data_IF_648243321425
#
_entry.id   IF_648243321425
#
_cell.length_a   1.000
_cell.length_b   1.000
_cell.length_c   1.000
_cell.angle_alpha   90.00
_cell.angle_beta   90.00
_cell.angle_gamma   90.00
#
_symmetry.space_group_name_H-M   'P 1'
#
loop_
_entity.id
_entity.type
_entity.pdbx_description
1 polymer ?
#
# COMPACT_ATOMS: atom_id res chain seq x y z
N UNK A 1 -4.86 10.04 -16.73
CA UNK A 1 -5.46 8.39 -15.29
C UNK A 1 -4.71 8.91 -14.40
N UNK A 2 -5.67 9.35 -13.22
CA UNK A 2 -4.81 9.44 -11.87
C UNK A 2 -4.68 8.25 -10.86
N UNK A 3 -3.08 8.43 -10.59
CA UNK A 3 -2.80 7.69 -9.92
C UNK A 3 -2.71 8.57 -8.04
N UNK A 4 -3.40 7.61 -7.40
CA UNK A 4 -2.97 7.88 -5.71
C UNK A 4 -2.08 7.02 -4.92
N UNK A 5 -0.95 7.25 -4.79
CA UNK A 5 -0.10 6.55 -3.42
C UNK A 5 -0.65 6.88 -2.16
N UNK A 6 -0.95 5.72 -1.85
CA UNK A 6 -1.47 5.94 -0.05
C UNK A 6 -0.60 5.21 1.00
N UNK A 7 -0.14 5.87 1.79
CA UNK A 7 1.17 5.06 2.83
C UNK A 7 0.73 5.29 4.31
N UNK A 8 -0.30 4.51 4.46
CA UNK A 8 -0.14 4.09 6.47
C UNK A 8 1.12 4.39 7.17
N UNK A 9 0.70 5.70 8.64
CA UNK A 9 1.97 5.92 9.18
C UNK A 9 1.24 5.87 10.41
N UNK A 10 2.50 5.23 11.31
CA UNK A 10 2.65 5.59 12.73
C UNK A 10 3.45 5.75 13.22
N UNK A 11 3.95 7.63 13.72
CA UNK A 11 5.54 7.30 13.92
C UNK A 11 6.61 7.00 13.08
N UNK A 12 6.47 7.46 12.00
CA UNK A 12 7.66 7.03 11.24
C UNK A 12 8.45 8.34 10.49
N UNK A 13 8.48 9.79 11.37
CA UNK A 13 9.23 10.52 11.28
C UNK A 13 10.49 10.90 10.66
N UNK A 14 11.10 9.69 10.57
CA UNK A 14 12.33 9.26 10.43
C UNK A 14 12.88 8.62 9.00
N UNK A 15 11.64 7.98 8.99
CA UNK A 15 12.08 6.63 7.87
C UNK A 15 10.70 7.49 6.12
N UNK A 16 10.50 8.66 6.91
CA UNK A 16 9.28 9.18 5.45
C UNK A 16 10.13 9.95 4.79
N UNK A 17 10.81 10.73 4.72
CA UNK A 17 12.04 11.14 4.12
C UNK A 17 12.78 10.15 2.83
N UNK A 18 12.93 9.29 2.94
CA UNK A 18 13.39 8.09 2.41
C UNK A 18 12.41 7.90 1.41
N UNK A 19 11.14 7.55 1.97
CA UNK A 19 10.10 6.83 1.38
C UNK A 19 9.68 7.56 0.18
N UNK A 20 9.28 8.69 0.49
CA UNK A 20 8.68 9.80 -0.62
C UNK A 20 9.47 10.26 -1.73
N UNK A 21 10.61 9.98 -1.19
CA UNK A 21 11.87 10.59 -2.12
C UNK A 21 12.26 9.25 -3.51
N UNK A 22 11.33 8.23 -2.54
CA UNK A 22 11.53 6.89 -3.82
C UNK A 22 10.46 6.59 -4.80
N UNK A 23 9.27 7.40 -4.18
CA UNK A 23 8.08 7.14 -4.73
C UNK A 23 8.39 7.84 -6.62
N UNK A 24 7.93 7.05 -7.74
CA UNK A 24 7.67 7.49 -8.79
C UNK A 24 7.30 8.84 -8.86
N UNK A 25 7.64 9.74 -9.46
CA UNK A 25 7.06 10.95 -10.47
C UNK A 25 6.23 11.11 -11.29
N UNK A 26 6.59 9.83 -12.31
CA UNK A 26 6.10 9.88 -13.94
C UNK A 26 5.95 8.08 -13.61
N UNK A 27 4.81 7.61 -14.36
CA UNK A 27 4.82 6.61 -14.99
C UNK A 27 3.72 6.70 -16.02
N UNK A 28 4.67 6.07 -17.20
CA UNK A 28 3.89 5.58 -18.67
C UNK A 28 2.20 5.64 -18.36
N UNK A 29 1.71 6.29 -19.20
CA UNK A 29 -0.06 6.13 -19.21
C UNK A 29 -0.82 6.75 -17.77
N UNK A 30 -0.09 6.95 -16.83
CA UNK A 30 -0.32 7.96 -15.82
C UNK A 30 -0.36 9.69 -16.38
N UNK A 31 -1.32 10.47 -15.98
CA UNK A 31 -1.14 11.86 -16.20
C UNK A 31 -1.12 12.44 -15.04
N UNK A 32 -1.47 12.05 -13.76
CA UNK A 32 -0.83 12.78 -12.41
C UNK A 32 -0.81 11.79 -11.40
N UNK A 33 0.20 11.95 -10.63
CA UNK A 33 0.65 11.01 -9.27
C UNK A 33 0.44 11.90 -8.00
N UNK A 34 0.02 11.53 -6.70
CA UNK A 34 -0.60 12.22 -6.06
C UNK A 34 0.17 11.12 -5.02
N UNK A 35 0.57 11.75 -3.60
CA UNK A 35 0.27 10.93 -2.39
C UNK A 35 -0.08 11.27 -1.40
N UNK A 36 -0.54 10.67 -0.37
CA UNK A 36 -1.55 10.45 0.38
C UNK A 36 -1.03 9.75 1.39
N UNK A 37 -1.03 10.35 2.81
CA UNK A 37 -0.43 10.32 4.16
C UNK A 37 -1.32 9.59 4.98
N UNK A 38 -1.78 8.60 5.29
CA UNK A 38 -2.57 7.82 6.29
C UNK A 38 -1.79 8.20 7.64
N UNK A 39 -2.49 9.38 8.49
CA UNK A 39 -1.57 9.17 9.92
C UNK A 39 -2.49 8.73 11.29
N UNK A 40 -1.71 8.08 11.70
CA UNK A 40 -2.98 6.69 12.08
C UNK A 40 -2.37 7.39 13.90
N UNK A 41 -2.41 8.46 13.96
CA UNK A 41 -2.29 9.36 15.58
C UNK A 41 -0.99 9.11 15.75
N UNK A 42 -0.04 9.25 14.80
CA UNK A 42 1.44 9.55 15.22
C UNK A 42 1.26 10.86 16.65
N UNK A 43 2.58 10.77 17.66
CA UNK A 43 2.81 11.57 18.51
C UNK A 43 4.19 11.90 18.34
N UNK A 44 5.11 11.51 17.45
CA UNK A 44 6.22 12.32 16.86
C UNK A 44 5.62 13.37 15.36
N UNK A 45 7.19 13.64 14.80
CA UNK A 45 6.93 14.81 13.68
C UNK A 45 6.50 14.00 12.52
N UNK A 46 5.42 12.78 12.58
CA UNK A 46 5.36 12.35 11.16
C UNK A 46 4.74 13.32 10.20
N UNK A 47 3.73 14.01 10.99
CA UNK A 47 2.42 14.81 10.13
C UNK A 47 3.35 16.18 9.31
N UNK A 48 4.03 16.87 10.52
CA UNK A 48 4.88 17.87 10.03
C UNK A 48 5.93 17.41 8.65
N UNK A 49 6.26 16.37 8.78
CA UNK A 49 7.34 16.04 8.13
C UNK A 49 7.00 15.07 6.34
N UNK A 50 5.56 15.22 6.55
CA UNK A 50 5.07 15.19 5.70
C UNK A 50 4.59 16.30 4.81
N UNK A 51 4.31 17.33 5.64
CA UNK A 51 4.25 18.46 4.95
C UNK A 51 5.64 19.03 4.28
N UNK A 52 6.62 19.24 5.61
CA UNK A 52 7.53 19.88 4.39
C UNK A 52 8.10 18.46 3.52
N UNK A 53 7.96 17.64 3.45
CA UNK A 53 8.39 17.05 1.90
C UNK A 53 7.03 17.04 0.53
N UNK A 54 5.97 17.87 0.86
CA UNK A 54 5.02 18.37 -0.05
C UNK A 54 4.15 17.00 -0.31
N UNK A 55 3.88 16.62 0.50
CA UNK A 55 2.91 15.36 0.47
C UNK A 55 1.37 16.22 0.09
N UNK A 56 0.75 15.61 -0.57
CA UNK A 56 -0.49 16.45 -1.43
C UNK A 56 -1.92 16.27 -0.23
N UNK A 57 -1.75 15.27 0.14
CA UNK A 57 -2.89 14.74 0.80
C UNK A 57 -2.64 14.05 2.23
N UNK A 58 -3.30 14.35 2.96
CA UNK A 58 -2.88 13.94 4.92
C UNK A 58 -4.55 13.40 5.75
N UNK A 59 -4.50 12.02 5.84
CA UNK A 59 -5.84 11.85 6.77
C UNK A 59 -4.93 11.37 7.73
N UNK A 60 -5.17 12.19 9.13
CA UNK A 60 -4.96 12.17 10.18
C UNK A 60 -6.35 11.42 10.90
N UNK A 61 -6.18 10.09 12.12
CA UNK A 61 -6.80 9.86 12.99
C UNK A 61 -6.14 10.99 14.15
N UNK A 62 -7.31 11.09 15.65
CA UNK A 62 -6.73 11.61 16.78
C UNK A 62 -6.37 10.68 17.21
N UNK A 63 -6.21 9.49 17.54
CA UNK A 63 -5.78 8.13 17.59
C UNK A 63 -5.45 6.98 17.31
N UNK A 64 -4.29 5.99 17.25
CA UNK A 64 -4.27 5.05 17.11
C UNK A 64 -5.46 4.10 16.55
N UNK A 65 -5.87 3.76 15.56
CA UNK A 65 -7.22 3.17 15.03
C UNK A 65 -6.66 1.47 14.59
N UNK A 66 -5.34 1.65 14.14
CA UNK A 66 -4.68 0.30 13.38
C UNK A 66 -4.77 0.09 11.80
N UNK A 67 -3.74 -0.74 11.71
CA UNK A 67 -3.67 -0.84 10.30
C UNK A 67 -4.90 -0.59 9.52
N UNK A 68 -5.83 -1.60 9.24
CA UNK A 68 -7.22 -2.29 8.62
C UNK A 68 -8.17 -0.77 8.65
N UNK A 69 -7.98 0.09 10.00
CA UNK A 69 -9.00 1.41 9.79
C UNK A 69 -8.09 2.27 8.80
N UNK A 70 -6.82 2.69 9.22
CA UNK A 70 -5.97 3.43 8.42
C UNK A 70 -6.29 3.55 6.45
N UNK A 71 -5.75 1.84 6.39
CA UNK A 71 -5.92 1.31 5.22
C UNK A 71 -7.48 1.86 4.55
N UNK A 72 -8.54 1.83 5.29
CA UNK A 72 -9.68 1.71 5.01
C UNK A 72 -10.33 3.38 4.55
N UNK A 73 -9.63 3.96 5.71
CA UNK A 73 -9.38 5.35 5.43
C UNK A 73 -9.42 5.96 4.29
N UNK A 74 -8.10 5.54 4.09
CA UNK A 74 -6.90 5.61 2.47
C UNK A 74 -7.98 5.93 1.41
N UNK A 75 -8.19 4.19 1.28
CA UNK A 75 -8.60 3.88 0.18
C UNK A 75 -10.39 4.70 0.02
N UNK A 76 -11.04 5.28 0.59
CA UNK A 76 -12.06 6.19 0.93
C UNK A 76 -11.22 7.50 0.25
N UNK A 77 -10.53 7.94 1.22
CA UNK A 77 -10.24 9.05 0.42
C UNK A 77 -9.65 9.42 -0.59
N UNK A 78 -8.83 8.48 -1.54
CA UNK A 78 -8.43 8.41 -2.61
C UNK A 78 -9.44 8.39 -3.83
N UNK A 79 -10.63 7.54 -3.60
CA UNK A 79 -12.08 7.50 -4.47
C UNK A 79 -12.36 8.81 -4.02
N UNK A 80 -12.41 9.72 -2.98
CA UNK A 80 -12.89 10.63 -3.08
C UNK A 80 -12.13 11.99 -3.90
N UNK A 81 -11.09 12.12 -3.85
CA UNK A 81 -9.95 12.69 -4.58
C UNK A 81 -10.02 12.18 -6.12
N UNK A 82 -10.81 11.43 -6.41
CA UNK A 82 -10.71 11.24 -7.90
C UNK A 82 -9.89 9.61 -8.51
N UNK A 83 -9.32 9.05 -7.54
CA UNK A 83 -8.38 8.01 -8.34
C UNK A 83 -8.86 7.01 -9.10
N UNK A 84 -8.21 7.05 -10.07
CA UNK A 84 -8.30 5.56 -11.60
C UNK A 84 -7.72 4.80 -10.61
N UNK A 85 -6.52 4.72 -10.12
CA UNK A 85 -5.73 3.36 -9.68
C UNK A 85 -4.67 4.33 -8.32
N UNK A 86 -5.20 3.15 -7.41
CA UNK A 86 -4.93 3.41 -5.77
C UNK A 86 -3.23 2.36 -6.04
N UNK A 87 -2.68 2.85 -5.26
CA UNK A 87 -1.56 1.88 -4.89
C UNK A 87 -1.29 2.12 -3.19
N UNK A 88 -1.08 0.84 -2.72
CA UNK A 88 -0.53 1.21 -1.18
C UNK A 88 0.22 0.50 -1.01
N UNK A 89 1.57 1.17 -0.30
CA UNK A 89 2.76 1.13 0.24
C UNK A 89 3.27 1.46 1.84
N UNK A 90 4.10 0.79 2.28
CA UNK A 90 4.40 0.87 3.70
C UNK A 90 5.44 2.40 4.08
N UNK A 91 5.49 2.93 5.02
CA UNK A 91 6.33 4.15 5.34
C UNK A 91 7.93 3.40 5.49
N UNK A 92 7.99 2.63 6.26
CA UNK A 92 9.37 1.92 6.29
C UNK A 92 10.52 1.87 5.15
N UNK A 93 10.02 2.50 3.78
CA UNK A 93 10.87 1.66 2.63
C UNK A 93 11.14 1.03 2.35
N UNK A 94 10.55 -0.25 2.23
CA UNK A 94 10.86 -1.73 2.59
C UNK A 94 10.72 -2.59 1.25
N UNK A 95 9.84 -1.93 0.31
CA UNK A 95 9.51 -1.30 -1.16
C UNK A 95 9.56 -0.99 -2.33
N UNK A 96 10.83 -0.95 -2.73
CA UNK A 96 11.41 0.07 -3.92
C UNK A 96 10.64 0.68 -4.70
N UNK A 97 10.41 1.77 -4.36
CA UNK A 97 9.28 3.00 -5.36
C UNK A 97 9.30 2.48 -6.83
N UNK A 98 10.59 2.36 -7.51
CA UNK A 98 10.57 1.93 -9.26
C UNK A 98 9.62 0.24 -9.25
N UNK A 99 9.37 -0.11 -8.38
CA UNK A 99 8.80 -1.43 -8.36
C UNK A 99 6.95 -1.09 -8.50
N UNK A 100 6.50 0.17 -8.44
CA UNK A 100 5.05 0.50 -8.23
C UNK A 100 4.86 0.69 -9.55
N UNK A 101 5.66 0.73 -11.11
CA UNK A 101 4.98 0.77 -12.01
C UNK A 101 4.61 -0.49 -12.74
N UNK A 102 5.74 -1.66 -11.81
CA UNK A 102 5.30 -2.83 -11.83
C UNK A 102 3.79 -3.48 -11.54
N UNK A 103 3.24 -2.58 -10.79
CA UNK A 103 2.03 -2.97 -9.65
C UNK A 103 0.88 -2.53 -10.43
N UNK A 104 1.21 -1.26 -10.95
CA UNK A 104 0.37 0.01 -12.17
C UNK A 104 0.08 -0.91 -13.63
N UNK A 105 1.41 -1.29 -14.17
CA UNK A 105 1.15 -1.59 -15.92
C UNK A 105 0.27 -3.12 -15.76
N UNK A 106 -0.26 -4.27 -14.77
CA UNK A 106 -1.35 -5.06 -15.29
C UNK A 106 -2.52 -4.49 -15.44
N UNK A 107 -2.59 -3.06 -14.37
CA UNK A 107 -4.07 -2.57 -14.26
C UNK A 107 -4.37 -1.80 -15.59
N UNK A 108 -3.05 -1.27 -16.03
CA UNK A 108 -3.33 -0.17 -17.32
C UNK A 108 -4.21 -1.05 -18.42
N UNK A 109 -2.77 -1.94 -18.62
CA UNK A 109 -3.51 -2.91 -19.87
C UNK A 109 -4.49 -3.90 -19.95
N UNK A 110 -5.19 -3.50 -18.81
CA UNK A 110 -7.04 -4.23 -18.53
C UNK A 110 -6.83 -5.88 -18.25
N UNK A 111 -5.17 -6.32 -17.87
CA UNK A 111 -5.19 -7.66 -17.23
C UNK A 111 -5.43 -7.78 -16.00
N UNK A 112 -5.69 -6.75 -15.12
CA UNK A 112 -5.77 -7.41 -13.51
C UNK A 112 -6.85 -5.67 -13.48
N UNK A 113 -7.50 -6.33 -12.38
CA UNK A 113 -8.16 -5.06 -11.17
C UNK A 113 -7.53 -4.67 -9.83
N UNK A 114 -6.70 -6.22 -9.55
CA UNK A 114 -6.05 -5.82 -8.59
C UNK A 114 -4.70 -6.44 -8.52
N UNK A 115 -3.74 -6.02 -8.16
CA UNK A 115 -2.42 -6.88 -7.83
C UNK A 115 -1.36 -6.57 -6.43
N UNK A 116 -0.93 -7.76 -6.33
CA UNK A 116 -0.32 -8.14 -5.18
C UNK A 116 1.22 -7.79 -5.75
N UNK A 117 2.50 -6.79 -4.70
CA UNK A 117 3.49 -7.26 -4.85
C UNK A 117 4.44 -8.52 -4.33
N UNK A 118 5.25 -9.31 -4.60
CA UNK A 118 5.36 -10.23 -4.58
C UNK A 118 6.99 -10.30 -3.60
N UNK A 119 7.27 -10.21 -2.27
CA UNK A 119 8.03 -9.73 -1.59
C UNK A 119 9.03 -10.82 -1.57
N UNK A 120 9.12 -11.65 -2.26
CA UNK A 120 9.80 -13.05 -2.18
C UNK A 120 10.82 -13.36 -0.85
N UNK A 121 9.89 -13.57 -0.15
CA UNK A 121 9.78 -14.03 1.00
C UNK A 121 10.90 -15.02 1.58
N UNK A 122 11.05 -15.98 0.68
CA UNK A 122 12.13 -16.20 0.33
C UNK A 122 13.81 -16.29 1.07
N UNK A 123 13.78 -15.12 0.36
CA UNK A 123 15.49 -14.77 0.36
C UNK A 123 15.30 -13.46 1.22
N UNK A 124 14.33 -13.19 2.32
CA UNK A 124 14.73 -12.54 3.43
C UNK A 124 15.58 -13.13 4.44
N UNK A 125 16.88 -12.78 4.92
CA UNK A 125 17.29 -13.52 5.46
C UNK A 125 17.14 -13.75 7.12
N UNK A 126 16.31 -12.37 8.07
CA UNK A 126 16.11 -12.05 8.72
C UNK A 126 14.71 -13.05 9.32
N UNK A 127 14.10 -13.82 8.22
CA UNK A 127 12.76 -15.29 8.93
C UNK A 127 13.52 -16.30 9.11
N UNK A 128 13.12 -16.50 10.01
CA UNK A 128 13.08 -17.96 10.55
C UNK A 128 12.52 -19.27 9.60
N UNK A 129 13.15 -20.33 9.39
CA UNK A 129 12.72 -21.27 8.95
C UNK A 129 11.03 -21.13 8.75
N UNK A 130 10.56 -21.84 10.69
CA UNK A 130 9.41 -21.62 10.85
C UNK A 130 8.28 -20.57 10.30
N UNK A 131 8.58 -19.60 10.16
CA UNK A 131 7.78 -18.04 10.03
C UNK A 131 7.62 -18.44 8.32
N UNK A 132 8.62 -18.70 7.65
CA UNK A 132 8.99 -18.70 5.98
C UNK A 132 7.29 -20.28 5.84
N UNK A 133 7.82 -21.41 6.81
CA UNK A 133 7.01 -22.12 6.46
C UNK A 133 5.25 -21.82 6.55
N UNK A 134 5.10 -21.40 7.54
CA UNK A 134 3.71 -20.85 7.76
C UNK A 134 3.49 -19.78 7.40
N UNK A 135 4.16 -18.91 6.49
CA UNK A 135 3.35 -17.79 5.49
C UNK A 135 3.21 -18.79 3.80
N UNK A 136 4.23 -19.54 3.43
CA UNK A 136 3.71 -20.79 2.31
C UNK A 136 2.55 -21.54 2.57
N UNK A 137 2.50 -21.95 3.82
CA UNK A 137 1.43 -22.35 4.19
C UNK A 137 -0.22 -21.73 3.74
N UNK A 138 0.24 -20.10 4.94
CA UNK A 138 -1.34 -19.83 4.45
C UNK A 138 -1.42 -18.89 3.63
N UNK A 139 -0.73 -18.52 2.50
CA UNK A 139 -1.02 -18.51 1.03
C UNK A 139 -1.21 -19.53 0.47
N UNK A 140 -0.79 -20.69 0.72
CA UNK A 140 -1.27 -21.66 -0.29
C UNK A 140 -2.94 -22.49 0.52
N UNK A 141 -3.64 -21.80 1.29
CA UNK A 141 -4.84 -22.34 2.10
C UNK A 141 -5.49 -20.87 1.52
N UNK A 142 -5.05 -19.78 1.31
CA UNK A 142 -5.72 -18.48 0.76
C UNK A 142 -6.29 -18.78 -0.82
N UNK A 143 -4.94 -19.10 -1.59
CA UNK A 143 -4.99 -19.02 -2.66
C UNK A 143 -5.86 -20.34 -3.42
N UNK A 144 -6.05 -21.32 -2.58
CA UNK A 144 -6.84 -22.63 -2.59
C UNK A 144 -8.36 -21.97 -2.66
N UNK A 145 -8.74 -21.39 -1.42
CA UNK A 145 -10.10 -20.98 -0.66
C UNK A 145 -10.44 -19.48 -1.95
N UNK A 146 -9.52 -19.01 -2.27
CA UNK A 146 -9.74 -17.69 -3.23
C UNK A 146 -9.73 -17.91 -4.74
N UNK A 147 -9.52 -19.10 -5.11
CA UNK A 147 -9.38 -19.43 -6.66
C UNK A 147 -8.30 -18.56 -7.48
N UNK A 148 -7.38 -18.05 -6.79
CA UNK A 148 -6.08 -16.94 -7.53
C UNK A 148 -4.68 -17.51 -7.33
N UNK A 149 -4.39 -17.21 -8.08
CA UNK A 149 -2.46 -17.03 -8.04
C UNK A 149 -1.86 -16.67 -7.06
N UNK A 150 -2.32 -15.94 -6.33
CA UNK A 150 -1.83 -14.84 -5.61
C UNK A 150 -0.45 -15.91 -4.35
N UNK A 151 0.69 -15.47 -4.40
CA UNK A 151 1.78 -16.00 -3.97
C UNK A 151 2.15 -15.41 -2.55
N UNK A 152 1.88 -14.02 -2.56
CA UNK A 152 2.22 -13.40 -1.24
C UNK A 152 1.07 -12.74 -0.45
N UNK A 153 -0.47 -13.61 -0.49
CA UNK A 153 -1.41 -12.96 0.26
C UNK A 153 -0.93 -11.89 1.65
N UNK A 154 0.09 -12.25 2.12
CA UNK A 154 0.03 -10.74 3.26
C UNK A 154 0.97 -9.70 3.17
N UNK A 155 1.21 -9.57 1.72
CA UNK A 155 1.91 -8.26 1.20
C UNK A 155 0.98 -6.98 1.37
N UNK A 156 1.45 -6.12 2.22
CA UNK A 156 0.88 -4.57 1.97
C UNK A 156 1.28 -4.03 0.85
N UNK A 157 1.96 -4.68 -0.31
CA UNK A 157 2.17 -3.79 -1.60
C UNK A 157 1.36 -3.99 -2.77
N UNK A 158 0.50 -3.43 -2.69
CA UNK A 158 -0.78 -3.45 -3.49
C UNK A 158 -1.43 -2.33 -4.50
N UNK A 159 -1.73 -2.67 -5.43
CA UNK A 159 -2.39 -2.00 -6.36
C UNK A 159 -4.03 -1.60 -6.66
N UNK A 160 -4.89 -1.09 -6.75
CA UNK A 160 -6.20 -1.19 -7.13
C UNK A 160 -6.98 -0.54 -8.57
N UNK A 161 -7.44 -1.05 -9.00
CA UNK A 161 -8.55 -0.15 -9.81
C UNK A 161 -9.47 0.42 -9.62
N UNK A 162 -10.06 1.76 -9.90
CA UNK A 162 -10.96 2.36 -8.59
C UNK A 162 -12.39 1.49 -8.94
N UNK A 163 -12.21 0.60 -9.70
CA UNK A 163 -13.55 -0.44 -9.78
C UNK A 163 -13.54 -1.50 -8.02
N UNK A 164 -11.96 -2.35 -8.17
CA UNK A 164 -12.06 -2.77 -7.32
C UNK A 164 -12.16 -2.35 -6.29
N UNK A 165 -11.44 -0.80 -6.06
CA UNK A 165 -11.67 -0.28 -4.82
C UNK A 165 -13.30 -0.26 -4.04
N UNK A 166 -13.62 -0.15 -5.03
CA UNK A 166 -15.09 0.38 -4.31
C UNK A 166 -15.99 -0.92 -3.89
N UNK A 167 -15.33 -1.84 -4.21
CA UNK A 167 -15.93 -3.19 -3.99
C UNK A 167 -15.05 -4.08 -2.94
N UNK A 168 -13.76 -3.33 -2.37
CA UNK A 168 -13.34 -3.66 -0.97
C UNK A 168 -14.14 -3.59 0.13
N UNK A 169 -14.25 -4.69 1.12
CA UNK A 169 -14.48 -4.21 2.02
C UNK A 169 -14.30 -5.08 3.24
N UNK A 170 -13.02 -4.30 4.54
CA UNK A 170 -12.36 -5.15 5.30
C UNK A 170 -12.86 -5.68 6.51
N UNK A 171 -13.44 -6.46 6.77
CA UNK A 171 -14.02 -6.98 7.68
C UNK A 171 -13.00 -7.39 9.06
N UNK A 172 -11.96 -7.49 8.96
CA UNK A 172 -10.67 -7.44 10.22
C UNK A 172 -10.67 -6.55 11.14
N UNK A 173 -10.36 -6.20 12.00
CA UNK A 173 -9.78 -5.29 12.81
C UNK A 173 -7.83 -4.97 12.68
N UNK A 174 -7.62 -6.14 12.38
CA UNK A 174 -6.16 -6.26 12.46
C UNK A 174 -5.23 -6.01 11.44
N UNK A 175 -5.77 -6.59 10.05
CA UNK A 175 -5.06 -6.45 8.73
C UNK A 175 -5.90 -6.46 7.58
N UNK A 176 -5.70 -6.14 6.60
CA UNK A 176 -6.49 -5.86 5.04
C UNK A 176 -6.02 -7.27 4.12
#
# INVERSE_FOLDING_TARGET
>A
MKLIIQIPCYNEAETLDVTIHDLPKHIDGIDEIEYLIINDGSTDRTVERAKELGVHHIVSFVHNRGLAKGFMAGIDACLRLGADIIVNTDADNQYAGADIEKLVRPLLEGKATMVIGNRRTDSIEHFSPLKKKLQKLGSGVVRKASGTDVVDTTSGFRSYTREAALRLNVLSDYTY
#
